data_IF_909313623028
#
_entry.id   IF_909313623028
#
_cell.length_a   1.000
_cell.length_b   1.000
_cell.length_c   1.000
_cell.angle_alpha   90.00
_cell.angle_beta   90.00
_cell.angle_gamma   90.00
#
_symmetry.space_group_name_H-M   'P 1'
#
loop_
_entity.id
_entity.type
_entity.pdbx_description
1 polymer ?
#
# COMPACT_ATOMS: atom_id res chain seq x y z
N UNK A 1 22.29 -17.33 13.18
CA UNK A 1 21.11 -17.26 12.74
C UNK A 1 21.06 -16.03 13.40
N UNK A 2 21.99 -15.50 14.63
CA UNK A 2 22.16 -13.94 14.69
C UNK A 2 22.12 -13.24 14.29
N UNK A 3 22.72 -13.01 13.06
CA UNK A 3 22.66 -11.73 12.07
C UNK A 3 21.30 -11.34 11.58
N UNK A 4 20.41 -12.30 11.94
CA UNK A 4 18.76 -11.98 11.51
C UNK A 4 18.15 -11.66 12.47
N UNK A 5 18.22 -12.29 13.97
CA UNK A 5 17.68 -11.81 15.47
C UNK A 5 18.44 -10.80 15.95
N UNK A 6 18.92 -10.37 16.24
CA UNK A 6 19.84 -9.82 17.01
C UNK A 6 19.80 -8.07 16.66
N UNK A 7 19.70 -7.81 15.42
CA UNK A 7 19.64 -6.67 14.56
C UNK A 7 18.61 -6.32 14.20
N UNK A 8 18.15 -5.37 13.92
CA UNK A 8 17.15 -5.00 12.91
C UNK A 8 16.89 -4.43 11.60
N UNK A 9 15.97 -4.58 10.96
CA UNK A 9 16.24 -4.42 9.47
C UNK A 9 16.60 -5.56 8.22
N UNK A 10 16.57 -5.39 7.37
CA UNK A 10 17.15 -6.61 6.71
C UNK A 10 17.91 -5.92 5.57
N UNK A 11 18.89 -6.91 4.39
CA UNK A 11 19.76 -6.19 3.22
C UNK A 11 19.15 -6.25 2.34
N UNK A 12 19.68 -5.59 1.41
CA UNK A 12 19.67 -5.74 -0.08
C UNK A 12 20.72 -5.76 -0.75
N UNK A 13 20.77 -6.79 -1.88
CA UNK A 13 21.93 -7.47 -2.07
C UNK A 13 21.92 -6.99 -3.79
N UNK A 14 23.09 -5.99 -4.45
CA UNK A 14 23.18 -5.65 -5.67
C UNK A 14 23.86 -6.56 -6.64
N UNK A 15 23.38 -6.78 -7.32
CA UNK A 15 23.65 -7.75 -8.75
C UNK A 15 24.16 -7.15 -9.79
N UNK A 16 25.77 -6.86 -10.06
CA UNK A 16 26.53 -6.26 -11.08
C UNK A 16 27.17 -7.16 -12.11
N UNK A 17 26.14 -7.70 -12.64
CA UNK A 17 26.85 -8.46 -14.14
C UNK A 17 28.07 -8.00 -14.76
N UNK A 18 29.21 -8.68 -15.14
CA UNK A 18 29.97 -8.43 -15.93
C UNK A 18 29.62 -9.09 -17.09
N UNK A 19 29.16 -8.74 -18.60
CA UNK A 19 28.60 -9.92 -19.58
C UNK A 19 29.68 -10.18 -20.61
N UNK A 20 30.82 -9.41 -20.55
CA UNK A 20 31.80 -10.18 -21.39
C UNK A 20 32.47 -11.28 -20.34
N UNK A 21 32.39 -11.35 -19.25
CA UNK A 21 33.54 -12.66 -18.81
C UNK A 21 32.17 -13.55 -18.02
N UNK A 22 31.00 -13.55 -18.40
CA UNK A 22 29.80 -14.66 -17.88
C UNK A 22 30.02 -14.48 -16.22
N UNK A 23 30.41 -13.11 -15.57
CA UNK A 23 30.27 -13.07 -14.10
C UNK A 23 29.47 -12.14 -13.51
N UNK A 24 29.18 -12.46 -12.33
CA UNK A 24 28.64 -11.04 -11.74
C UNK A 24 29.44 -10.43 -10.08
N UNK A 25 29.54 -9.26 -9.88
CA UNK A 25 29.72 -9.37 -8.18
C UNK A 25 28.68 -8.44 -7.44
N UNK A 26 28.54 -9.49 -6.36
CA UNK A 26 27.17 -9.28 -5.48
C UNK A 26 27.69 -8.71 -4.17
N UNK A 27 27.06 -7.18 -4.08
CA UNK A 27 27.12 -6.34 -2.57
C UNK A 27 26.17 -6.17 -2.29
N UNK A 28 26.06 -6.20 -0.65
CA UNK A 28 25.14 -5.80 0.24
C UNK A 28 25.25 -4.92 1.01
N UNK A 29 23.95 -4.56 1.48
CA UNK A 29 24.00 -2.93 2.30
C UNK A 29 22.37 -3.01 2.94
N UNK A 30 21.97 -2.74 3.93
CA UNK A 30 21.30 -2.37 4.66
C UNK A 30 20.18 -1.45 3.99
N UNK A 31 18.74 -2.27 3.85
CA UNK A 31 17.82 -1.53 3.21
C UNK A 31 17.32 -0.38 4.36
N UNK A 32 17.54 1.02 3.67
CA UNK A 32 16.65 1.86 4.70
C UNK A 32 15.76 2.78 3.86
N UNK A 33 14.59 3.21 3.90
CA UNK A 33 14.36 4.55 3.24
C UNK A 33 14.19 5.64 3.75
N UNK A 34 15.12 6.24 4.95
CA UNK A 34 15.74 7.42 5.07
C UNK A 34 17.17 7.54 4.15
N UNK A 35 17.30 7.89 3.15
CA UNK A 35 18.55 7.40 2.65
C UNK A 35 19.55 8.20 3.01
N UNK A 36 19.70 9.38 4.69
CA UNK A 36 20.28 10.51 5.32
C UNK A 36 20.89 9.15 6.43
N UNK A 37 20.79 7.97 6.53
CA UNK A 37 21.01 7.37 7.78
C UNK A 37 21.90 6.37 6.95
N UNK A 38 23.31 6.09 7.74
CA UNK A 38 24.45 5.75 7.22
C UNK A 38 24.47 4.26 8.45
N UNK A 39 25.00 2.91 8.05
CA UNK A 39 24.92 1.88 8.56
C UNK A 39 25.41 1.06 7.87
N UNK A 40 26.48 0.23 8.19
CA UNK A 40 27.50 -1.11 7.95
C UNK A 40 26.70 -2.21 8.29
N UNK A 41 25.49 -2.75 8.81
CA UNK A 41 24.99 -3.89 9.65
C UNK A 41 24.84 -4.54 8.02
N UNK A 42 25.40 -5.98 7.97
CA UNK A 42 26.10 -7.01 7.24
C UNK A 42 25.28 -8.15 7.90
N UNK A 43 24.71 -9.26 6.95
CA UNK A 43 24.24 -10.47 6.96
C UNK A 43 24.90 -11.47 6.52
N UNK A 44 24.45 -12.97 7.28
CA UNK A 44 24.84 -14.23 6.51
C UNK A 44 23.98 -14.33 5.64
N UNK A 45 23.90 -13.96 4.14
CA UNK A 45 22.83 -14.50 3.42
C UNK A 45 22.78 -15.36 1.86
N UNK A 46 22.49 -16.95 2.23
CA UNK A 46 21.83 -17.46 0.80
C UNK A 46 21.88 -17.24 0.02
N UNK A 47 22.46 -17.62 -0.81
CA UNK A 47 22.47 -16.51 -2.38
C UNK A 47 21.51 -17.77 -3.68
N UNK A 48 20.32 -17.98 -3.64
CA UNK A 48 19.51 -18.72 -4.40
C UNK A 48 19.37 -17.78 -5.64
N UNK A 49 19.81 -18.40 -7.22
CA UNK A 49 19.56 -17.95 -8.39
C UNK A 49 19.08 -18.86 -9.59
N UNK A 50 18.35 -18.30 -10.52
CA UNK A 50 18.26 -19.03 -11.54
C UNK A 50 18.33 -18.25 -13.00
N UNK A 51 18.37 -18.59 -14.17
CA UNK A 51 19.33 -17.96 -15.51
C UNK A 51 17.58 -18.01 -16.38
N UNK A 52 17.48 -17.95 -17.45
CA UNK A 52 16.65 -17.86 -18.47
C UNK A 52 17.09 -19.23 -19.26
N UNK A 53 18.08 -19.49 -19.16
CA UNK A 53 18.45 -20.83 -19.78
C UNK A 53 17.55 -22.02 -18.93
N UNK A 54 18.06 -22.02 -17.34
CA UNK A 54 18.15 -23.30 -16.48
C UNK A 54 16.53 -23.02 -15.98
N UNK A 55 15.71 -21.91 -16.25
CA UNK A 55 14.36 -21.86 -15.64
C UNK A 55 14.33 -22.62 -14.27
N UNK A 56 15.08 -23.04 -13.27
CA UNK A 56 15.02 -24.07 -12.42
C UNK A 56 14.25 -22.89 -10.86
N UNK A 57 13.19 -23.01 -10.91
CA UNK A 57 12.27 -22.16 -9.89
C UNK A 57 11.68 -23.18 -8.63
N UNK A 58 12.88 -24.15 -8.70
CA UNK A 58 11.73 -25.17 -7.85
C UNK A 58 13.13 -25.37 -6.77
N UNK A 59 14.78 -25.07 -7.12
CA UNK A 59 15.70 -25.30 -6.11
C UNK A 59 15.71 -23.87 -5.58
N UNK A 60 15.01 -24.08 -3.96
CA UNK A 60 15.54 -22.88 -3.15
C UNK A 60 16.48 -22.70 -2.20
N UNK A 61 17.34 -23.70 -2.38
CA UNK A 61 18.68 -23.86 -1.55
C UNK A 61 19.53 -22.57 -2.36
N UNK A 62 20.41 -22.79 -1.49
CA UNK A 62 21.54 -21.24 -1.88
C UNK A 62 22.67 -22.38 -2.90
N UNK A 63 23.10 -21.72 -3.81
CA UNK A 63 23.94 -22.59 -4.91
C UNK A 63 25.75 -22.56 -4.39
N UNK A 64 25.17 -24.30 -4.42
CA UNK A 64 27.55 -24.52 -4.10
C UNK A 64 27.47 -23.71 -2.87
N UNK A 65 26.52 -23.43 -1.77
CA UNK A 65 26.89 -22.76 -0.77
C UNK A 65 27.54 -21.43 -0.55
N UNK A 66 27.10 -20.60 -1.71
CA UNK A 66 27.75 -19.24 -1.76
C UNK A 66 26.80 -19.01 -1.02
N UNK A 67 27.62 -18.03 0.45
CA UNK A 67 26.59 -17.56 1.43
C UNK A 67 27.47 -16.13 1.44
N UNK A 68 27.19 -14.86 1.58
CA UNK A 68 27.33 -13.64 1.48
C UNK A 68 27.42 -14.05 2.91
N UNK A 69 29.10 -13.56 3.34
CA UNK A 69 29.62 -13.80 4.49
C UNK A 69 29.72 -12.20 5.12
N UNK A 70 29.45 -11.78 6.80
CA UNK A 70 29.73 -10.87 7.28
C UNK A 70 31.38 -9.91 7.40
N UNK A 71 32.05 -10.76 7.12
CA UNK A 71 33.24 -10.45 6.93
C UNK A 71 33.75 -10.19 5.05
N UNK A 72 33.05 -10.36 4.19
CA UNK A 72 32.94 -9.77 2.56
C UNK A 72 32.43 -8.25 2.35
N UNK A 73 33.33 -7.86 1.55
CA UNK A 73 32.40 -7.01 1.11
C UNK A 73 31.65 -7.30 -0.12
N UNK A 74 32.00 -7.99 -1.12
CA UNK A 74 31.61 -8.79 -2.34
C UNK A 74 31.58 -9.96 -2.72
N UNK A 75 30.50 -11.20 -3.35
CA UNK A 75 30.98 -12.14 -3.41
C UNK A 75 30.77 -12.20 -4.98
N UNK A 76 32.33 -12.87 -5.41
CA UNK A 76 31.61 -13.45 -7.22
C UNK A 76 31.08 -14.79 -7.49
N UNK A 77 30.30 -14.54 -8.48
CA UNK A 77 29.60 -15.73 -9.20
C UNK A 77 30.00 -15.71 -11.01
N UNK A 78 30.02 -16.88 -10.70
CA UNK A 78 30.83 -17.12 -11.88
C UNK A 78 29.94 -18.17 -13.01
N UNK A 79 30.08 -18.42 -14.29
CA UNK A 79 29.43 -19.15 -15.16
C UNK A 79 27.91 -18.78 -15.34
N UNK A 80 27.79 -17.45 -15.58
CA UNK A 80 26.39 -16.85 -15.86
C UNK A 80 26.40 -17.10 -17.17
N UNK A 81 24.80 -16.96 -17.77
CA UNK A 81 24.78 -16.85 -19.00
C UNK A 81 25.09 -15.19 -19.76
N UNK A 82 24.80 -15.21 -21.28
CA UNK A 82 25.23 -14.35 -21.88
C UNK A 82 24.66 -13.15 -21.79
N UNK A 83 24.89 -11.78 -22.57
CA UNK A 83 24.19 -10.57 -22.50
C UNK A 83 22.87 -10.78 -22.87
N UNK A 84 22.18 -11.67 -23.36
CA UNK A 84 20.48 -11.43 -23.98
C UNK A 84 19.94 -12.24 -23.10
N UNK A 85 20.96 -13.11 -21.91
CA UNK A 85 20.06 -13.77 -20.68
C UNK A 85 19.82 -13.21 -19.34
N UNK A 86 18.52 -13.43 -18.80
CA UNK A 86 18.70 -12.61 -17.79
C UNK A 86 18.94 -13.57 -16.30
N UNK A 87 19.14 -12.99 -15.27
CA UNK A 87 19.32 -14.09 -14.49
C UNK A 87 18.38 -13.32 -13.00
N UNK A 88 17.87 -14.09 -12.10
CA UNK A 88 16.86 -13.85 -10.84
C UNK A 88 17.39 -14.91 -10.38
N UNK A 89 18.10 -13.76 -8.33
CA UNK A 89 18.25 -14.13 -7.02
C UNK A 89 16.73 -14.27 -6.73
N UNK A 90 17.15 -14.92 -5.33
CA UNK A 90 15.88 -15.00 -4.73
C UNK A 90 15.03 -16.31 -5.07
N UNK A 91 15.35 -17.26 -5.21
CA UNK A 91 14.09 -18.16 -6.07
C UNK A 91 12.78 -18.36 -4.77
N UNK A 92 11.44 -18.08 -5.13
CA UNK A 92 10.32 -18.28 -4.47
C UNK A 92 10.60 -17.10 -3.63
N UNK A 93 11.09 -16.08 -3.31
CA UNK A 93 11.37 -14.72 -2.16
C UNK A 93 11.61 -15.66 -0.89
N UNK A 94 12.54 -17.28 -1.21
CA UNK A 94 12.46 -17.87 0.29
C UNK A 94 13.51 -17.52 1.25
N UNK A 95 14.68 -15.86 0.37
CA UNK A 95 15.28 -15.12 1.60
C UNK A 95 14.65 -14.17 2.09
N UNK A 96 14.88 -13.53 3.37
CA UNK A 96 14.37 -12.41 3.59
C UNK A 96 15.40 -10.97 3.47
N UNK A 97 15.45 -10.74 2.19
CA UNK A 97 16.27 -9.86 2.02
C UNK A 97 15.96 -9.43 0.23
N UNK A 98 15.99 -7.91 -0.20
CA UNK A 98 15.85 -7.49 -1.54
C UNK A 98 17.08 -7.80 -2.50
N UNK A 99 16.71 -7.78 -3.82
CA UNK A 99 17.58 -7.62 -4.91
C UNK A 99 17.70 -6.76 -5.74
N UNK A 100 18.04 -6.27 -6.16
CA UNK A 100 18.38 -4.79 -6.81
C UNK A 100 19.87 -5.83 -8.19
N UNK A 101 19.46 -5.06 -9.07
CA UNK A 101 20.45 -5.94 -10.31
C UNK A 101 21.22 -4.47 -11.18
N UNK A 102 21.87 -4.36 -11.95
CA UNK A 102 22.60 -3.58 -12.92
C UNK A 102 21.03 -3.75 -14.07
N UNK A 103 21.35 -2.35 -14.91
CA UNK A 103 20.22 -1.61 -15.86
C UNK A 103 19.76 -2.86 -16.58
N UNK A 104 20.89 -3.68 -17.24
CA UNK A 104 20.70 -4.13 -18.27
C UNK A 104 19.95 -5.70 -17.71
N UNK A 105 20.20 -6.22 -16.49
CA UNK A 105 19.47 -7.13 -16.62
C UNK A 105 18.44 -7.18 -15.82
N UNK A 106 17.93 -5.87 -15.31
CA UNK A 106 16.13 -5.25 -15.04
C UNK A 106 15.89 -5.13 -16.79
N UNK A 107 16.05 -4.65 -17.59
CA UNK A 107 15.93 -4.36 -18.71
C UNK A 107 15.51 -5.83 -19.36
N UNK A 108 16.19 -6.95 -19.25
CA UNK A 108 16.22 -8.20 -20.05
C UNK A 108 14.88 -8.53 -19.37
N UNK A 109 14.83 -8.59 -18.01
CA UNK A 109 13.85 -8.83 -17.14
C UNK A 109 12.46 -8.21 -17.65
N UNK A 110 12.24 -7.07 -17.87
CA UNK A 110 11.20 -6.26 -18.16
C UNK A 110 10.74 -6.81 -19.43
N UNK A 111 11.72 -7.02 -20.57
CA UNK A 111 11.41 -7.58 -21.86
C UNK A 111 10.47 -9.02 -21.32
N UNK A 112 11.23 -10.06 -20.89
CA UNK A 112 10.60 -11.16 -20.85
C UNK A 112 9.65 -11.05 -20.08
N UNK A 113 9.32 -10.15 -18.80
CA UNK A 113 7.90 -9.94 -18.56
C UNK A 113 6.99 -9.35 -19.24
N UNK A 114 7.12 -8.86 -20.10
CA UNK A 114 6.51 -8.20 -21.56
C UNK A 114 5.89 -9.49 -22.60
N UNK A 115 6.82 -9.78 -22.54
CA UNK A 115 6.79 -11.75 -23.84
C UNK A 115 5.68 -12.31 -23.15
N UNK A 116 5.48 -13.36 -23.95
CA UNK A 116 4.38 -14.26 -23.88
C UNK A 116 4.47 -15.44 -23.08
N UNK A 117 6.25 -15.46 -22.88
CA UNK A 117 6.63 -16.46 -21.90
C UNK A 117 6.69 -16.02 -20.57
N UNK A 118 6.10 -15.14 -20.04
CA UNK A 118 6.17 -14.45 -18.93
C UNK A 118 5.71 -15.46 -17.52
N UNK A 119 4.69 -16.32 -17.46
CA UNK A 119 4.34 -16.95 -16.85
C UNK A 119 5.15 -18.30 -16.53
N UNK A 120 6.30 -18.66 -16.94
CA UNK A 120 7.60 -18.87 -16.79
C UNK A 120 8.32 -18.60 -15.83
N UNK A 121 7.94 -17.47 -15.47
CA UNK A 121 8.55 -16.82 -13.88
C UNK A 121 7.43 -17.24 -13.08
N UNK A 122 7.90 -17.75 -12.26
CA UNK A 122 6.60 -18.37 -11.26
C UNK A 122 6.02 -17.05 -10.68
N UNK A 123 4.78 -17.01 -9.98
CA UNK A 123 3.93 -16.13 -9.28
C UNK A 123 5.00 -15.43 -8.12
N UNK A 124 5.39 -15.95 -7.37
CA UNK A 124 6.31 -15.47 -6.21
C UNK A 124 7.48 -14.61 -6.39
N UNK A 125 8.41 -15.08 -7.75
CA UNK A 125 9.00 -14.06 -8.19
C UNK A 125 8.79 -13.16 -8.79
N UNK A 126 7.55 -13.20 -9.64
CA UNK A 126 6.32 -11.84 -10.31
C UNK A 126 6.34 -10.47 -9.38
N UNK A 127 5.98 -11.39 -8.04
CA UNK A 127 5.03 -10.36 -6.81
C UNK A 127 6.73 -10.26 -6.45
N UNK A 128 8.34 -10.80 -6.13
CA UNK A 128 9.17 -10.34 -5.55
C UNK A 128 9.87 -9.11 -6.40
N UNK A 129 9.89 -9.40 -8.06
CA UNK A 129 10.50 -8.40 -8.66
C UNK A 129 9.49 -6.57 -8.75
N UNK A 130 8.06 -7.02 -9.48
CA UNK A 130 7.42 -6.00 -8.80
C UNK A 130 7.72 -5.35 -7.42
N UNK A 131 7.91 -5.58 -6.38
CA UNK A 131 7.86 -5.06 -4.91
C UNK A 131 9.24 -4.65 -4.77
N UNK A 132 10.58 -5.45 -5.43
CA UNK A 132 11.45 -4.98 -5.24
C UNK A 132 11.83 -3.32 -6.37
N UNK A 133 11.36 -3.48 -7.22
CA UNK A 133 11.61 -2.50 -8.26
C UNK A 133 10.92 -1.46 -7.50
N UNK A 134 10.09 -1.89 -7.21
CA UNK A 134 8.78 0.00 -6.11
C UNK A 134 9.84 0.27 -5.15
N UNK A 135 10.34 -0.55 -4.35
CA UNK A 135 11.02 -0.60 -3.11
C UNK A 135 12.34 0.24 -3.75
N UNK A 136 13.14 -0.33 -4.60
CA UNK A 136 14.24 0.46 -4.94
C UNK A 136 14.22 1.96 -5.59
N UNK A 137 13.04 2.11 -6.28
CA UNK A 137 12.86 3.17 -7.26
C UNK A 137 11.82 4.08 -5.68
N UNK A 138 11.95 3.73 -4.81
CA UNK A 138 11.38 5.04 -3.42
C UNK A 138 12.64 5.69 -3.20
N UNK A 139 14.04 4.80 -3.06
CA UNK A 139 14.66 4.92 -2.34
C UNK A 139 16.35 5.39 -3.63
N UNK A 140 15.50 5.25 -5.00
CA UNK A 140 16.67 5.93 -6.09
C UNK A 140 17.63 4.98 -5.99
N UNK A 141 17.63 3.86 -5.97
CA UNK A 141 18.75 2.70 -6.09
C UNK A 141 18.34 2.06 -7.41
N UNK A 142 17.43 2.92 -8.11
CA UNK A 142 17.06 2.53 -9.54
C UNK A 142 16.27 3.85 -10.01
N UNK A 143 15.99 4.13 -11.41
CA UNK A 143 15.25 5.16 -11.45
C UNK A 143 13.36 4.74 -11.67
N UNK A 144 13.16 5.73 -11.69
CA UNK A 144 11.31 5.33 -11.86
C UNK A 144 10.72 5.27 -13.17
N UNK A 145 11.51 5.69 -13.92
CA UNK A 145 11.15 5.06 -15.25
C UNK A 145 11.49 3.40 -15.54
N UNK A 146 12.21 2.92 -14.98
CA UNK A 146 12.44 1.11 -15.18
C UNK A 146 11.16 0.81 -14.18
N UNK A 147 11.00 1.13 -13.11
CA UNK A 147 9.99 0.50 -12.57
C UNK A 147 8.24 1.33 -13.22
N UNK A 148 8.47 1.94 -13.85
CA UNK A 148 7.14 2.05 -14.58
C UNK A 148 6.80 1.42 -16.12
N UNK A 149 8.35 1.03 -16.92
CA UNK A 149 8.57 0.24 -17.76
C UNK A 149 8.37 -1.10 -16.91
N UNK A 150 8.75 -1.47 -16.04
CA UNK A 150 8.34 -3.01 -15.52
C UNK A 150 6.54 -2.91 -15.37
N UNK A 151 6.08 -2.00 -14.55
CA UNK A 151 4.44 -2.08 -14.88
C UNK A 151 3.89 -2.28 -15.61
N UNK A 152 4.35 -1.75 -17.11
CA UNK A 152 3.63 -2.29 -18.49
C UNK A 152 3.44 -3.55 -18.40
N UNK A 153 4.09 -4.65 -18.15
CA UNK A 153 3.51 -5.80 -18.08
C UNK A 153 2.46 -6.56 -17.21
N UNK A 154 2.04 -5.68 -16.70
CA UNK A 154 0.99 -6.02 -15.66
C UNK A 154 -0.38 -5.62 -16.44
N UNK A 155 -0.16 -5.19 -17.79
CA UNK A 155 -1.46 -5.26 -18.68
C UNK A 155 -1.98 -6.57 -19.20
N UNK A 156 -1.27 -7.74 -19.09
CA UNK A 156 -0.91 -9.33 -19.25
C UNK A 156 -0.99 -9.76 -17.78
N UNK A 157 -1.02 -9.38 -16.84
CA UNK A 157 -1.17 -9.98 -15.50
C UNK A 157 -2.96 -10.51 -15.36
N UNK A 158 -3.00 -11.59 -14.48
CA UNK A 158 -3.97 -12.08 -14.07
C UNK A 158 -4.13 -12.94 -13.26
N UNK A 159 -2.65 -13.21 -12.15
CA UNK A 159 -3.16 -13.46 -10.95
C UNK A 159 -3.06 -12.65 -9.82
N UNK A 160 -3.33 -13.02 -8.69
CA UNK A 160 -4.04 -12.41 -7.64
C UNK A 160 -2.97 -11.21 -6.91
N UNK A 161 -1.78 -12.52 -6.34
CA UNK A 161 -0.36 -11.94 -5.80
C UNK A 161 0.16 -10.77 -6.31
N UNK A 162 0.54 -10.74 -7.58
CA UNK A 162 1.03 -10.03 -8.58
C UNK A 162 0.27 -8.77 -8.38
N UNK A 163 -0.41 -8.65 -8.93
CA UNK A 163 -1.50 -7.33 -8.61
C UNK A 163 -2.06 -6.90 -7.07
N UNK A 164 -2.05 -7.40 -6.24
CA UNK A 164 -2.01 -7.23 -5.23
C UNK A 164 -0.33 -6.35 -4.75
N UNK A 165 0.35 -7.02 -4.83
CA UNK A 165 1.84 -6.24 -4.65
C UNK A 165 2.33 -5.11 -5.81
N UNK A 166 1.41 -5.33 -6.82
CA UNK A 166 1.57 -3.86 -7.64
C UNK A 166 0.31 -2.73 -7.31
N UNK A 167 -0.58 -2.77 -7.01
CA UNK A 167 -1.71 -2.17 -6.59
C UNK A 167 -1.23 -1.35 -5.27
N UNK A 168 -0.82 -2.27 -4.10
CA UNK A 168 0.27 -1.63 -2.98
C UNK A 168 1.04 -0.44 -3.23
N UNK A 169 1.72 -1.09 -4.41
CA UNK A 169 2.63 0.28 -4.47
C UNK A 169 2.32 1.22 -5.48
N UNK A 170 1.38 1.13 -6.55
CA UNK A 170 0.77 2.21 -7.20
C UNK A 170 0.17 2.97 -6.28
N UNK A 171 -0.58 1.96 -5.48
CA UNK A 171 -1.11 3.08 -4.32
C UNK A 171 -0.45 4.17 -3.42
N UNK A 172 1.09 3.86 -3.03
CA UNK A 172 1.82 4.45 -2.43
C UNK A 172 1.90 5.88 -3.22
N UNK A 173 2.32 6.08 -4.94
CA UNK A 173 2.68 6.90 -5.52
C UNK A 173 1.31 7.73 -5.98
N UNK A 174 0.25 6.84 -5.81
CA UNK A 174 -1.51 7.81 -6.11
C UNK A 174 -0.95 8.72 -4.58
N UNK A 175 -1.42 8.03 -3.44
CA UNK A 175 -1.42 8.78 -2.41
C UNK A 175 -0.62 10.40 -2.39
N UNK A 176 0.66 9.90 -2.51
CA UNK A 176 1.34 11.05 -2.32
C UNK A 176 1.20 12.12 -3.63
N UNK A 177 0.37 11.74 -5.20
CA UNK A 177 0.30 12.47 -5.87
C UNK A 177 -1.02 13.25 -5.46
N UNK A 178 -2.24 12.99 -5.02
CA UNK A 178 -3.69 12.70 -4.91
C UNK A 178 -3.75 14.58 -4.38
N UNK A 179 -3.06 15.22 -4.55
CA UNK A 179 -3.11 16.74 -3.89
C UNK A 179 -2.50 17.63 -4.17
N UNK A 180 -1.74 16.85 -5.41
CA UNK A 180 -0.94 17.92 -6.43
C UNK A 180 -1.69 17.74 -7.94
N UNK A 181 -1.27 18.49 -8.85
CA UNK A 181 -1.72 18.70 -10.21
C UNK A 181 -1.38 17.52 -11.04
N UNK A 182 -0.29 16.88 -10.52
CA UNK A 182 -0.13 14.95 -11.06
C UNK A 182 -1.42 14.51 -11.23
N UNK A 183 -2.08 14.51 -10.53
CA UNK A 183 -2.87 13.27 -9.89
C UNK A 183 -3.81 12.72 -11.04
N UNK A 184 -4.33 13.56 -12.04
CA UNK A 184 -5.29 13.01 -13.30
C UNK A 184 -4.34 12.00 -14.10
N UNK A 185 -3.27 12.92 -14.44
CA UNK A 185 -2.38 12.12 -14.83
C UNK A 185 -1.63 11.02 -14.80
N UNK A 186 -1.52 10.72 -13.29
CA UNK A 186 -1.32 9.60 -12.82
C UNK A 186 -2.21 8.56 -12.46
N UNK A 187 -3.87 9.04 -12.51
CA UNK A 187 -4.67 8.36 -12.83
C UNK A 187 -4.77 7.76 -14.23
N UNK A 188 -4.73 8.41 -15.00
CA UNK A 188 -5.13 7.67 -16.55
C UNK A 188 -3.75 7.23 -16.98
N UNK A 189 -2.89 7.14 -15.94
CA UNK A 189 -1.45 6.19 -16.33
C UNK A 189 -2.33 4.72 -15.98
N UNK A 190 -2.42 4.95 -14.93
CA UNK A 190 -2.80 3.09 -14.13
C UNK A 190 -4.35 2.65 -14.47
N UNK A 191 -5.24 3.61 -15.19
CA UNK A 191 -6.12 3.58 -15.28
C UNK A 191 -6.15 2.51 -17.17
N UNK A 192 -4.83 2.65 -17.96
CA UNK A 192 -4.58 2.09 -19.19
C UNK A 192 -3.85 0.52 -18.49
N UNK A 193 -3.68 0.43 -17.49
CA UNK A 193 -3.00 -0.84 -16.69
C UNK A 193 -3.50 -1.78 -16.70
N UNK A 194 -5.05 -1.17 -15.51
CA UNK A 194 -5.70 -1.77 -14.79
C UNK A 194 -6.91 -2.01 -15.53
N UNK A 195 -7.61 -1.76 -16.60
CA UNK A 195 -8.17 -1.97 -17.58
C UNK A 195 -8.45 -2.72 -18.42
N UNK A 196 -7.33 -3.97 -18.65
CA UNK A 196 -7.69 -5.02 -19.46
C UNK A 196 -7.95 -6.08 -18.68
N UNK A 197 -7.30 -6.04 -17.59
CA UNK A 197 -7.82 -7.34 -15.96
C UNK A 197 -9.12 -6.31 -15.41
N UNK A 198 -9.38 -5.41 -15.74
CA UNK A 198 -10.85 -5.43 -15.17
C UNK A 198 -11.82 -5.73 -16.21
N UNK A 199 -11.81 -5.26 -17.25
CA UNK A 199 -12.84 -5.81 -18.45
C UNK A 199 -12.83 -7.36 -18.73
N UNK A 200 -12.25 -8.08 -18.51
CA UNK A 200 -11.56 -9.23 -18.08
C UNK A 200 -12.81 -10.42 -16.91
N UNK A 201 -12.47 -9.31 -15.77
CA UNK A 201 -13.27 -9.69 -14.75
C UNK A 201 -14.40 -9.24 -14.62
N UNK A 202 -15.25 -8.30 -15.42
CA UNK A 202 -16.47 -7.80 -15.66
C UNK A 202 -16.74 -6.90 -14.22
N UNK A 203 -16.11 -6.18 -13.78
CA UNK A 203 -16.48 -5.60 -12.54
C UNK A 203 -17.40 -6.33 -11.83
N UNK A 204 -18.65 -5.68 -11.15
CA UNK A 204 -19.48 -6.14 -9.73
C UNK A 204 -20.07 -7.48 -10.69
N UNK A 205 -20.30 -8.30 -10.12
CA UNK A 205 -21.00 -9.71 -10.53
C UNK A 205 -21.71 -9.95 -8.97
N UNK A 206 -22.23 -11.43 -9.65
CA UNK A 206 -23.23 -12.17 -8.51
C UNK A 206 -21.87 -12.98 -7.72
N UNK A 207 -22.62 -13.57 -6.64
CA UNK A 207 -21.59 -14.88 -6.24
C UNK A 207 -21.60 -15.98 -6.67
N UNK A 208 -20.79 -16.91 -7.21
CA UNK A 208 -20.35 -17.56 -7.64
C UNK A 208 -20.72 -18.81 -6.75
N UNK A 209 -21.55 -20.04 -6.79
CA UNK A 209 -21.99 -21.22 -5.85
C UNK A 209 -20.67 -22.58 -5.24
N UNK A 210 -19.89 -22.29 -6.61
CA UNK A 210 -18.79 -23.39 -5.53
C UNK A 210 -17.46 -23.19 -5.28
N UNK A 211 -17.85 -22.66 -3.52
CA UNK A 211 -16.76 -22.22 -2.66
C UNK A 211 -15.85 -22.59 -2.90
N UNK A 212 -15.08 -24.10 -3.23
CA UNK A 212 -13.77 -24.30 -2.92
C UNK A 212 -12.82 -24.13 -3.73
N UNK A 213 -12.90 -23.43 -5.05
CA UNK A 213 -11.49 -22.86 -5.53
C UNK A 213 -11.51 -21.54 -5.63
N UNK A 214 -11.99 -20.62 -4.38
CA UNK A 214 -13.11 -19.36 -4.74
C UNK A 214 -12.00 -18.37 -3.64
N UNK A 215 -11.27 -18.64 -2.92
CA UNK A 215 -10.97 -17.44 -2.12
C UNK A 215 -10.22 -16.52 -2.94
N UNK A 216 -8.91 -17.21 -3.46
CA UNK A 216 -8.02 -16.07 -4.05
C UNK A 216 -8.55 -15.54 -5.14
N UNK A 217 -9.68 -16.47 -6.19
CA UNK A 217 -10.24 -15.90 -7.26
C UNK A 217 -11.18 -14.91 -6.84
N UNK A 218 -12.01 -15.12 -5.47
CA UNK A 218 -12.88 -13.85 -5.22
C UNK A 218 -11.96 -12.68 -4.51
N UNK A 219 -11.02 -12.95 -3.77
CA UNK A 219 -10.36 -11.88 -3.50
C UNK A 219 -9.41 -10.95 -4.52
N UNK A 220 -9.03 -11.51 -5.63
CA UNK A 220 -8.90 -10.83 -6.89
C UNK A 220 -9.81 -10.22 -7.44
N UNK A 221 -10.98 -10.46 -7.66
CA UNK A 221 -12.36 -9.80 -8.40
C UNK A 221 -12.38 -8.81 -7.66
N UNK A 222 -12.52 -8.56 -6.38
CA UNK A 222 -13.12 -7.61 -5.48
C UNK A 222 -11.69 -6.80 -5.58
N UNK A 223 -10.45 -7.45 -5.04
CA UNK A 223 -9.47 -5.90 -5.74
C UNK A 223 -9.37 -5.64 -7.10
N UNK A 224 -9.36 -6.33 -8.23
CA UNK A 224 -9.05 -5.39 -9.35
C UNK A 224 -10.73 -4.49 -9.68
N UNK A 225 -11.29 -4.88 -8.72
CA UNK A 225 -13.02 -4.07 -9.30
C UNK A 225 -12.83 -2.57 -8.32
N UNK A 226 -12.01 -3.24 -7.10
CA UNK A 226 -12.01 -1.80 -6.35
C UNK A 226 -11.33 -0.77 -6.89
N UNK A 227 -9.58 -1.43 -7.63
CA UNK A 227 -8.78 -0.70 -8.19
C UNK A 227 -9.47 0.36 -9.21
N UNK A 228 -10.05 -0.59 -10.16
CA UNK A 228 -10.75 -0.45 -11.13
C UNK A 228 -11.77 1.07 -11.26
N UNK A 229 -12.65 1.22 -10.20
CA UNK A 229 -13.51 2.21 -9.62
C UNK A 229 -12.43 3.66 -9.28
N UNK A 230 -11.27 3.10 -8.81
CA UNK A 230 -10.58 4.35 -8.12
C UNK A 230 -9.90 5.00 -9.25
N UNK A 231 -9.61 4.15 -10.25
CA UNK A 231 -8.69 4.55 -11.10
C UNK A 231 -9.74 5.06 -12.52
N UNK A 232 -10.72 5.19 -12.04
CA UNK A 232 -12.36 5.23 -13.01
C UNK A 232 -12.12 4.68 -14.48
N UNK A 233 -11.62 3.19 -14.50
CA UNK A 233 -11.52 2.31 -15.23
C UNK A 233 -13.23 1.76 -15.83
N UNK A 234 -13.30 1.87 -16.93
CA UNK A 234 -14.70 1.30 -17.93
C UNK A 234 -16.25 1.91 -16.96
N UNK A 235 -17.00 1.08 -16.68
CA UNK A 235 -18.17 1.33 -16.16
C UNK A 235 -18.60 1.28 -14.39
N UNK A 236 -17.35 1.27 -13.70
CA UNK A 236 -17.29 1.00 -12.62
C UNK A 236 -17.87 2.20 -11.80
N UNK A 237 -17.94 3.37 -11.90
CA UNK A 237 -18.69 4.91 -11.26
C UNK A 237 -19.89 4.30 -11.64
N UNK A 238 -20.13 4.32 -12.78
CA UNK A 238 -21.72 4.13 -12.92
C UNK A 238 -22.16 3.08 -12.48
N UNK A 239 -21.98 1.64 -12.69
CA UNK A 239 -22.47 0.38 -11.78
C UNK A 239 -22.44 0.65 -10.49
N UNK A 240 -21.54 1.10 -9.68
CA UNK A 240 -21.62 1.45 -8.42
C UNK A 240 -22.75 2.54 -8.07
N UNK A 241 -22.89 3.59 -8.26
CA UNK A 241 -23.77 4.53 -8.50
C UNK A 241 -25.21 3.83 -8.74
N UNK A 242 -25.54 2.94 -9.24
CA UNK A 242 -26.81 2.24 -9.72
C UNK A 242 -26.99 1.37 -8.85
N UNK A 243 -26.12 -0.08 -7.79
CA UNK A 243 -26.31 0.07 -6.89
C UNK A 243 -26.11 0.10 -5.63
N UNK A 244 -25.42 1.21 -6.04
CA UNK A 244 -25.68 2.08 -4.41
C UNK A 244 -27.24 2.52 -4.07
N UNK A 245 -27.58 2.86 -5.20
CA UNK A 245 -28.95 3.93 -5.44
C UNK A 245 -29.95 2.49 -4.79
N UNK A 246 -29.93 1.84 -5.58
CA UNK A 246 -30.94 0.28 -5.05
C UNK A 246 -30.73 -0.20 -4.03
N UNK A 247 -29.29 0.05 -3.25
CA UNK A 247 -29.73 -0.75 -1.82
C UNK A 247 -30.19 0.51 -0.90
N UNK A 248 -29.98 1.84 -1.54
CA UNK A 248 -31.13 2.51 -0.42
C UNK A 248 -32.49 2.25 -0.42
N UNK A 249 -33.36 1.97 -1.38
CA UNK A 249 -34.54 1.42 -1.64
C UNK A 249 -34.93 0.10 -0.56
N UNK A 250 -33.67 -0.72 0.00
CA UNK A 250 -33.96 -2.15 0.73
C UNK A 250 -33.71 -1.69 1.98
N UNK A 251 -34.70 -1.98 2.99
CA UNK A 251 -34.54 -1.95 4.11
C UNK A 251 -33.29 -1.86 5.05
N UNK A 252 -32.81 -2.92 4.61
CA UNK A 252 -31.19 -4.20 5.15
C UNK A 252 -29.98 -3.17 4.56
N UNK A 253 -30.77 -2.40 3.72
CA UNK A 253 -28.78 -1.85 2.11
C UNK A 253 -28.62 -3.22 1.74
N UNK A 254 -29.23 -4.28 1.30
CA UNK A 254 -28.50 -4.96 0.86
C UNK A 254 -28.24 -4.82 -1.00
N UNK A 255 -27.28 -5.72 -1.18
CA UNK A 255 -26.86 -5.52 -2.73
C UNK A 255 -27.62 -6.51 -3.20
N UNK A 256 -28.95 -6.17 -3.74
CA UNK A 256 -29.72 -7.08 -4.49
C UNK A 256 -29.28 -7.45 -5.93
N UNK A 257 -28.98 -8.91 -6.08
CA UNK A 257 -28.15 -9.55 -6.75
C UNK A 257 -26.79 -9.25 -7.18
N UNK A 258 -26.12 -8.70 -6.36
CA UNK A 258 -24.80 -8.58 -6.27
C UNK A 258 -23.62 -9.43 -5.13
N UNK A 259 -22.69 -9.45 -5.14
CA UNK A 259 -22.29 -10.29 -4.13
C UNK A 259 -21.50 -8.95 -2.78
N UNK A 260 -21.84 -9.42 -1.77
CA UNK A 260 -21.74 -8.65 -0.84
C UNK A 260 -19.94 -8.19 -0.52
N UNK A 261 -18.95 -9.15 -0.99
CA UNK A 261 -17.43 -8.74 -1.27
C UNK A 261 -17.55 -7.42 -1.71
N UNK A 262 -18.24 -6.89 -2.91
CA UNK A 262 -18.26 -5.99 -3.40
C UNK A 262 -18.54 -4.54 -2.50
N UNK A 263 -19.47 -4.50 -1.20
CA UNK A 263 -20.01 -3.74 -0.93
C UNK A 263 -19.90 -2.28 -0.56
N UNK A 264 -18.57 -2.63 0.23
CA UNK A 264 -17.29 -1.84 0.29
C UNK A 264 -17.09 -0.55 -0.63
N UNK A 265 -16.78 -0.91 -1.92
CA UNK A 265 -16.60 -0.36 -3.19
C UNK A 265 -17.40 0.11 -3.34
N UNK A 266 -18.94 -0.32 -3.71
CA UNK A 266 -20.64 0.06 -4.25
C UNK A 266 -20.62 1.59 -3.07
N UNK A 267 -20.55 1.41 -1.88
CA UNK A 267 -20.91 2.30 -0.81
C UNK A 267 -19.97 3.26 -1.00
N UNK A 268 -18.93 3.05 -0.59
CA UNK A 268 -17.55 3.93 -0.80
C UNK A 268 -17.98 5.14 -2.22
N UNK A 269 -17.65 4.70 -3.86
CA UNK A 269 -18.29 5.14 -4.45
C UNK A 269 -19.76 5.80 -4.90
N UNK A 270 -20.45 5.30 -4.50
CA UNK A 270 -22.40 5.48 -4.13
C UNK A 270 -22.15 6.83 -3.49
N UNK A 271 -21.66 6.79 -2.11
CA UNK A 271 -21.34 8.15 -1.31
C UNK A 271 -20.42 9.16 -1.89
N UNK A 272 -19.25 9.04 -2.53
CA UNK A 272 -18.42 9.70 -3.04
C UNK A 272 -19.03 10.56 -4.19
N UNK A 273 -20.22 9.69 -4.73
CA UNK A 273 -20.57 10.44 -6.00
C UNK A 273 -22.60 11.16 -5.82
N UNK A 274 -23.15 10.72 -4.65
CA UNK A 274 -24.26 11.45 -3.89
C UNK A 274 -23.93 12.81 -3.58
N UNK A 275 -25.38 12.92 -2.79
CA UNK A 275 -25.16 14.60 -1.97
C UNK A 275 -25.87 13.84 -0.79
N UNK A 276 -26.34 14.87 0.08
CA UNK A 276 -26.44 14.93 1.43
C UNK A 276 -27.45 14.10 1.65
N UNK A 277 -28.79 13.73 1.20
CA UNK A 277 -29.81 12.80 1.35
C UNK A 277 -29.38 11.56 1.25
N UNK A 278 -28.57 10.79 0.40
CA UNK A 278 -28.39 9.71 0.59
C UNK A 278 -27.07 9.15 1.65
N UNK A 279 -26.65 10.36 1.68
CA UNK A 279 -25.55 10.25 3.14
C UNK A 279 -25.77 10.02 4.72
N UNK A 280 -27.17 10.94 4.50
CA UNK A 280 -28.27 10.93 5.65
C UNK A 280 -28.86 10.06 5.93
N UNK A 281 -29.10 9.33 4.46
CA UNK A 281 -29.95 7.55 4.78
C UNK A 281 -29.16 6.53 4.99
N UNK A 282 -27.62 6.40 4.93
CA UNK A 282 -26.53 5.50 5.25
C UNK A 282 -26.43 5.92 6.62
N UNK A 283 -26.15 7.50 7.29
CA UNK A 283 -25.93 7.37 8.06
C UNK A 283 -27.06 6.62 9.53
N UNK A 284 -28.17 7.01 8.88
CA UNK A 284 -29.48 6.70 9.83
C UNK A 284 -29.55 5.39 9.69
N UNK A 285 -29.21 4.48 8.72
CA UNK A 285 -28.52 3.20 8.56
C UNK A 285 -27.90 2.30 9.24
N UNK A 286 -26.65 3.32 9.62
CA UNK A 286 -25.58 2.59 10.39
C UNK A 286 -25.85 3.12 11.61
N UNK A 287 -27.21 3.97 12.39
CA UNK A 287 -27.47 4.42 13.48
C UNK A 287 -27.86 2.52 14.03
N UNK A 288 -29.05 2.60 13.00
CA UNK A 288 -29.90 1.41 13.16
C UNK A 288 -29.57 0.33 13.19
N UNK A 289 -28.69 -0.26 12.84
CA UNK A 289 -28.02 -1.08 12.07
C UNK A 289 -27.80 -1.93 13.61
N UNK A 290 -27.65 -3.76 13.47
CA UNK A 290 -26.88 -4.41 14.64
C UNK A 290 -25.88 -5.28 13.85
N UNK A 291 -25.63 -5.43 12.34
CA UNK A 291 -24.58 -5.85 12.25
C UNK A 291 -23.28 -4.90 12.26
N UNK A 292 -22.44 -5.79 12.71
CA UNK A 292 -21.16 -4.71 13.03
C UNK A 292 -20.48 -4.84 12.09
N UNK A 293 -20.16 -5.64 10.83
CA UNK A 293 -19.65 -5.16 9.47
C UNK A 293 -19.87 -4.57 8.89
N UNK A 294 -21.07 -4.52 9.15
CA UNK A 294 -22.07 -3.55 8.20
C UNK A 294 -21.76 -2.18 8.32
N UNK A 295 -22.20 -1.98 9.84
CA UNK A 295 -21.58 -1.09 10.41
C UNK A 295 -20.42 -0.28 9.99
N UNK A 296 -19.43 -0.97 9.65
CA UNK A 296 -17.87 -0.43 9.49
C UNK A 296 -17.77 -0.10 7.79
N UNK A 297 -18.45 -1.00 7.30
CA UNK A 297 -18.59 -0.66 6.06
C UNK A 297 -19.65 0.57 5.61
N UNK A 298 -20.88 0.83 6.13
CA UNK A 298 -21.13 2.11 6.40
C UNK A 298 -20.38 3.39 6.70
N UNK A 299 -19.69 3.31 7.85
CA UNK A 299 -19.21 4.36 8.79
C UNK A 299 -17.70 4.83 7.52
N UNK A 300 -17.01 3.84 7.44
CA UNK A 300 -15.71 4.08 6.56
C UNK A 300 -16.73 4.76 5.04
N UNK A 301 -17.25 4.11 4.33
CA UNK A 301 -17.94 5.02 2.96
C UNK A 301 -18.31 6.10 2.96
N UNK A 302 -18.83 6.56 4.43
CA UNK A 302 -19.52 7.86 4.65
C UNK A 302 -18.39 9.13 4.64
N UNK A 303 -17.13 8.14 4.87
CA UNK A 303 -15.97 9.36 5.07
C UNK A 303 -15.71 9.46 3.36
N UNK A 304 -16.12 8.47 2.55
CA UNK A 304 -15.99 8.81 1.02
C UNK A 304 -16.77 10.06 0.83
N UNK A 305 -16.91 10.47 1.18
CA UNK A 305 -18.06 11.68 0.53
C UNK A 305 -17.32 12.98 -0.08
N UNK A 306 -17.32 13.48 -0.52
CA UNK A 306 -16.90 14.94 -1.37
C UNK A 306 -17.50 16.29 -0.37
N UNK A 307 -18.15 16.28 0.20
CA UNK A 307 -18.99 17.13 0.47
C UNK A 307 -17.91 17.35 2.17
N UNK A 308 -17.65 18.69 2.34
CA UNK A 308 -16.51 19.30 3.59
C UNK A 308 -17.33 19.62 4.56
N UNK A 309 -19.20 19.70 4.55
CA UNK A 309 -20.06 20.05 5.65
C UNK A 309 -20.10 18.32 6.59
N UNK A 310 -20.20 17.81 5.41
CA UNK A 310 -20.65 16.02 5.73
C UNK A 310 -19.52 15.19 6.82
N UNK A 311 -18.10 15.76 5.94
CA UNK A 311 -16.73 15.18 6.36
C UNK A 311 -16.89 15.75 7.70
N UNK A 312 -16.86 16.79 8.32
CA UNK A 312 -16.91 18.05 8.90
C UNK A 312 -17.81 17.36 10.36
N UNK A 313 -19.14 16.99 9.84
CA UNK A 313 -20.04 16.15 10.88
C UNK A 313 -19.31 15.19 11.30
N UNK A 314 -19.15 14.47 10.44
CA UNK A 314 -18.77 12.73 10.46
C UNK A 314 -17.51 12.75 11.50
N UNK A 315 -16.60 13.77 11.27
CA UNK A 315 -15.22 13.85 12.77
C UNK A 315 -15.70 14.36 13.81
N UNK A 316 -16.68 15.40 13.90
CA UNK A 316 -17.47 15.91 14.66
C UNK A 316 -17.85 14.72 15.83
N UNK A 317 -19.06 13.84 15.16
CA UNK A 317 -19.86 12.91 15.56
C UNK A 317 -18.64 11.52 16.39
N UNK A 318 -17.08 11.72 16.14
CA UNK A 318 -16.42 11.02 16.80
C UNK A 318 -15.96 11.25 18.49
N UNK A 319 -16.03 13.07 18.54
CA UNK A 319 -15.85 13.21 19.43
C UNK A 319 -16.75 12.93 20.90
N UNK A 320 -17.72 12.56 20.54
CA UNK A 320 -19.21 12.32 21.62
C UNK A 320 -19.93 10.64 21.31
N UNK A 321 -19.68 10.05 22.40
CA UNK A 321 -20.10 8.91 22.90
C UNK A 321 -21.91 9.01 22.28
N UNK A 322 -22.87 9.74 22.98
CA UNK A 322 -24.00 9.86 22.34
C UNK A 322 -24.61 9.66 20.59
N UNK A 323 -23.27 10.18 20.05
CA UNK A 323 -23.32 10.12 18.60
C UNK A 323 -23.76 8.71 17.96
N UNK A 324 -23.40 8.06 18.50
CA UNK A 324 -23.23 6.54 18.12
C UNK A 324 -21.98 5.51 17.56
N UNK A 325 -20.94 6.66 17.23
CA UNK A 325 -19.69 6.44 16.50
C UNK A 325 -18.40 5.14 18.06
N UNK A 326 -18.58 4.48 17.67
CA UNK A 326 -17.98 3.98 19.13
C UNK A 326 -16.56 4.03 19.32
N UNK A 327 -15.51 4.01 20.17
CA UNK A 327 -14.58 4.26 20.19
C UNK A 327 -13.51 3.61 19.27
N UNK A 328 -14.03 2.15 19.31
CA UNK A 328 -13.26 0.95 18.40
C UNK A 328 -12.87 1.61 17.27
N UNK A 329 -13.98 2.51 16.52
CA UNK A 329 -14.81 3.01 14.99
C UNK A 329 -14.23 4.04 14.73
N UNK A 330 -13.86 5.29 15.52
CA UNK A 330 -13.03 5.92 15.23
C UNK A 330 -11.71 6.11 14.17
N UNK A 331 -10.91 5.30 14.23
CA UNK A 331 -9.50 5.14 13.56
C UNK A 331 -10.17 5.19 12.11
N UNK A 332 -11.38 4.47 11.94
CA UNK A 332 -11.56 4.04 10.62
C UNK A 332 -12.71 5.37 9.68
N UNK A 333 -13.12 5.93 10.71
CA UNK A 333 -13.51 7.54 10.30
C UNK A 333 -12.43 8.68 9.75
N UNK A 334 -11.11 8.41 10.82
CA UNK A 334 -10.50 9.06 10.36
C UNK A 334 -9.30 8.77 8.90
N UNK A 335 -9.27 7.38 8.83
CA UNK A 335 -8.50 7.05 7.86
C UNK A 335 -9.64 7.58 6.66
N UNK A 336 -10.98 6.92 6.71
CA UNK A 336 -11.86 7.15 5.52
C UNK A 336 -11.62 8.80 4.91
N UNK A 337 -12.01 9.68 5.77
CA UNK A 337 -11.69 11.13 5.89
C UNK A 337 -10.42 11.62 5.30
N UNK A 338 -9.17 11.57 5.59
CA UNK A 338 -7.98 11.49 5.63
C UNK A 338 -7.58 11.26 3.74
N UNK A 339 -8.02 9.88 3.60
CA UNK A 339 -7.86 9.70 2.31
C UNK A 339 -8.29 9.97 1.15
N UNK A 340 -8.91 11.26 1.27
CA UNK A 340 -10.23 12.24 0.64
C UNK A 340 -9.01 13.14 0.17
N UNK A 341 -9.75 13.88 -1.57
CA UNK A 341 -8.26 15.07 -1.42
C UNK A 341 -8.54 15.80 -0.91
N UNK A 342 -9.87 16.11 -0.16
CA UNK A 342 -9.72 17.33 1.05
C UNK A 342 -9.81 17.32 2.65
N UNK A 343 -9.34 15.84 2.67
CA UNK A 343 -9.27 14.91 4.05
C UNK A 343 -7.99 15.46 5.28
N UNK A 344 -6.97 15.59 4.16
CA UNK A 344 -6.07 15.60 5.15
C UNK A 344 -5.99 17.79 6.08
N UNK A 345 -6.31 17.89 4.87
CA UNK A 345 -6.58 19.53 5.52
C UNK A 345 -7.69 20.03 6.49
N UNK A 346 -8.90 19.12 6.23
CA UNK A 346 -9.70 19.06 7.31
C UNK A 346 -9.37 18.41 8.82
N UNK A 347 -8.42 17.23 8.55
CA UNK A 347 -8.39 16.71 9.93
C UNK A 347 -7.03 17.40 10.48
N UNK A 348 -6.02 18.01 9.58
CA UNK A 348 -5.28 18.69 10.24
C UNK A 348 -6.04 20.10 11.34
N UNK A 349 -7.24 21.15 10.71
CA UNK A 349 -8.21 21.66 11.20
C UNK A 349 -8.29 21.17 12.12
N UNK A 350 -8.91 19.79 12.44
CA UNK A 350 -9.50 19.61 13.04
C UNK A 350 -8.81 18.78 14.82
N UNK A 351 -7.77 18.21 13.96
CA UNK A 351 -6.59 18.04 14.98
C UNK A 351 -6.49 19.60 16.50
N UNK A 352 -5.71 19.75 15.30
CA UNK A 352 -5.43 21.69 16.15
C UNK A 352 -6.83 22.02 17.12
N UNK A 353 -8.03 22.02 16.47
CA UNK A 353 -9.10 22.31 17.36
C UNK A 353 -9.60 21.32 18.71
N UNK A 354 -9.22 20.18 18.73
CA UNK A 354 -9.89 19.18 19.34
C UNK A 354 -9.27 18.49 19.72
N UNK A 355 -7.42 18.29 19.95
CA UNK A 355 -6.48 17.34 19.83
C UNK A 355 -6.90 16.83 21.30
N UNK A 356 -7.25 17.48 22.35
CA UNK A 356 -7.39 17.02 23.77
C UNK A 356 -8.78 16.10 23.97
N UNK A 357 -9.74 16.78 23.11
CA UNK A 357 -11.30 16.19 23.31
C UNK A 357 -10.85 14.52 22.44
N UNK A 358 -10.23 14.66 21.70
CA UNK A 358 -9.74 13.34 21.02
C UNK A 358 -9.19 12.27 21.71
N UNK A 359 -7.85 12.85 22.27
CA UNK A 359 -6.91 12.02 22.97
C UNK A 359 -7.94 11.32 24.43
N UNK A 360 -9.05 12.26 24.99
CA UNK A 360 -9.66 11.86 26.17
C UNK A 360 -10.58 10.79 25.69
N UNK A 361 -10.81 11.14 24.72
CA UNK A 361 -11.70 9.82 23.89
C UNK A 361 -11.32 8.38 23.61
N UNK A 362 -10.19 8.51 22.88
CA UNK A 362 -9.19 6.95 22.32
C UNK A 362 -8.49 6.90 23.38
N UNK A 363 -8.29 7.72 24.79
CA UNK A 363 -7.12 7.20 25.73
C UNK A 363 -8.02 5.36 26.10
N UNK A 364 -6.59 5.16 26.47
CA UNK A 364 -7.29 3.65 27.23
C UNK A 364 -7.82 3.65 28.54
N UNK A 365 -9.17 3.43 29.06
CA UNK A 365 -10.13 3.51 30.02
C UNK A 365 -8.97 2.13 30.92
N UNK A 366 -8.55 2.67 32.14
CA UNK A 366 -8.37 1.52 33.06
C UNK A 366 -9.26 0.88 33.03
N UNK A 367 -9.50 -0.57 32.57
CA UNK A 367 -10.37 -1.74 33.23
C UNK A 367 -9.47 -2.05 34.36
N UNK A 368 -10.04 -1.87 35.71
CA UNK A 368 -9.20 -2.37 37.13
C UNK A 368 -8.93 -4.07 37.10
N UNK A 369 -9.84 -4.62 35.92
CA UNK A 369 -9.32 -6.67 36.00
C UNK A 369 -8.56 -6.99 35.92
N UNK A 370 -7.14 -5.94 34.97
CA UNK A 370 -6.37 -6.63 34.72
C UNK A 370 -5.00 -5.89 34.69
N UNK A 371 -4.35 -5.90 36.05
CA UNK A 371 -3.44 -4.71 36.52
C UNK A 371 -2.19 -5.37 35.73
N UNK A 372 -1.97 -6.04 34.75
CA UNK A 372 -1.00 -6.92 34.46
C UNK A 372 -0.89 -6.60 32.89
N UNK A 373 -2.06 -6.04 32.50
CA UNK A 373 -1.79 -5.38 30.69
C UNK A 373 -1.62 -3.83 30.88
N UNK A 374 -0.70 -3.40 30.25
CA UNK A 374 0.19 -2.02 29.88
C UNK A 374 -0.74 -1.33 29.35
N UNK A 375 -1.54 -0.06 29.45
CA UNK A 375 -2.69 0.18 28.40
C UNK A 375 -1.74 0.57 26.94
N UNK A 376 -2.59 -0.08 26.15
CA UNK A 376 -1.76 0.28 24.54
C UNK A 376 -2.92 1.35 24.31
N UNK A 377 -1.73 2.45 23.49
CA UNK A 377 -2.22 3.85 22.96
C UNK A 377 -2.20 3.42 21.20
N UNK A 378 -2.32 2.65 21.15
CA UNK A 378 -2.21 1.96 19.55
C UNK A 378 -3.44 2.56 18.39
N UNK A 379 -4.40 3.50 19.06
CA UNK A 379 -5.46 4.43 18.04
C UNK A 379 -4.98 5.77 18.10
N UNK A 380 -4.50 6.03 19.09
CA UNK A 380 -3.68 7.14 18.58
C UNK A 380 -2.64 7.34 18.15
N UNK A 381 -1.69 6.26 18.39
CA UNK A 381 -0.36 5.94 17.28
C UNK A 381 -1.37 5.83 15.88
N UNK A 382 -1.96 4.84 15.78
CA UNK A 382 -2.40 4.75 14.40
C UNK A 382 -3.21 5.83 13.34
N UNK A 383 -3.68 6.51 14.37
CA UNK A 383 -4.23 8.03 13.67
C UNK A 383 -3.33 9.00 13.41
N UNK A 384 -2.29 9.54 14.21
CA UNK A 384 -0.74 10.12 14.24
C UNK A 384 -0.05 9.56 12.43
N UNK A 385 -0.18 8.13 12.97
CA UNK A 385 0.12 7.69 11.14
C UNK A 385 -0.44 7.74 10.14
N UNK A 386 -1.58 7.44 10.51
CA UNK A 386 -2.58 8.08 9.00
C UNK A 386 -2.48 9.44 8.34
N UNK A 387 -2.92 10.24 9.38
CA UNK A 387 -2.37 11.57 9.34
C UNK A 387 -0.85 12.12 8.51
N UNK A 388 0.20 11.39 9.49
CA UNK A 388 1.68 11.24 8.68
C UNK A 388 2.16 10.87 7.05
N UNK A 389 1.20 9.57 6.70
CA UNK A 389 1.33 9.05 5.70
C UNK A 389 0.50 9.91 4.67
N UNK A 390 0.46 11.42 4.56
CA UNK A 390 -0.76 12.18 3.61
C UNK A 390 0.45 13.42 3.85
N UNK A 391 1.65 13.77 4.74
CA UNK A 391 1.99 14.47 4.61
C UNK A 391 3.19 14.52 3.55
N UNK A 392 3.27 15.86 2.43
CA UNK A 392 4.18 15.73 1.06
C UNK A 392 5.09 17.26 1.21
N UNK A 393 4.54 18.21 2.51
CA UNK A 393 5.37 19.09 2.12
C UNK A 393 6.02 19.34 3.49
N UNK A 394 6.80 20.21 3.61
CA UNK A 394 7.82 20.82 4.53
C UNK A 394 6.98 21.23 5.68
N UNK A 395 6.43 22.22 5.51
CA UNK A 395 5.04 23.38 6.10
C UNK A 395 4.17 22.32 7.15
N UNK A 396 3.93 21.19 6.27
CA UNK A 396 3.21 19.76 6.52
C UNK A 396 4.09 19.23 8.05
N UNK A 397 5.13 18.95 7.67
CA UNK A 397 5.61 18.12 8.37
C UNK A 397 6.19 19.06 9.71
N UNK A 398 6.50 20.43 9.53
CA UNK A 398 6.70 21.00 10.90
C UNK A 398 5.35 21.59 11.29
N UNK A 399 4.62 21.40 10.49
CA UNK A 399 2.94 21.24 11.71
C UNK A 399 3.00 19.88 12.47
N UNK A 400 3.06 19.00 11.78
CA UNK A 400 2.91 18.06 12.62
C UNK A 400 4.10 17.61 13.93
N UNK A 401 5.06 17.95 13.52
CA UNK A 401 6.40 18.16 14.50
C UNK A 401 5.79 19.24 15.79
N UNK A 402 4.99 20.17 15.22
CA UNK A 402 4.53 21.52 16.24
C UNK A 402 3.47 20.92 16.98
N UNK A 403 2.60 20.06 16.21
CA UNK A 403 1.31 19.57 16.69
C UNK A 403 1.76 18.54 17.91
N UNK A 404 2.86 17.66 17.81
CA UNK A 404 3.29 16.89 18.47
C UNK A 404 4.03 17.62 19.68
N UNK A 405 5.03 18.50 19.65
CA UNK A 405 5.71 19.22 20.41
C UNK A 405 5.14 20.15 21.45
N UNK A 406 3.74 21.02 21.30
CA UNK A 406 2.76 21.58 21.88
C UNK A 406 1.84 20.86 22.58
N UNK A 407 1.61 19.92 22.20
CA UNK A 407 0.96 18.57 23.26
C UNK A 407 1.27 17.36 23.55
N UNK A 408 2.91 17.71 24.16
CA UNK A 408 3.78 16.46 24.64
C UNK A 408 2.92 15.66 25.50
N UNK A 409 2.18 16.42 26.66
CA UNK A 409 1.53 15.85 27.56
C UNK A 409 0.45 14.21 26.94
N UNK A 410 -0.04 14.45 26.00
CA UNK A 410 -0.93 13.46 25.31
C UNK A 410 0.13 12.47 24.77
N UNK A 411 1.20 13.26 23.71
CA UNK A 411 1.59 11.94 23.23
C UNK A 411 2.71 11.71 23.94
N UNK A 412 3.30 11.66 25.19
CA UNK A 412 4.36 10.96 26.19
C UNK A 412 4.20 9.57 25.89
N UNK A 413 2.99 9.06 26.09
CA UNK A 413 2.57 7.21 26.12
C UNK A 413 2.85 6.93 24.69
N UNK A 414 3.37 7.52 23.44
CA UNK A 414 3.35 6.95 22.32
C UNK A 414 4.41 7.54 21.46
N UNK A 415 5.57 7.88 22.44
CA UNK A 415 6.61 8.18 22.01
C UNK A 415 7.58 7.46 20.33
N UNK A 416 7.08 6.44 20.42
CA UNK A 416 7.64 4.81 19.43
C UNK A 416 6.55 5.62 18.28
N UNK A 417 5.32 5.40 18.58
CA UNK A 417 4.82 6.23 17.30
C UNK A 417 4.67 7.10 16.76
N UNK A 418 4.77 8.00 17.82
CA UNK A 418 5.05 9.90 17.24
C UNK A 418 6.51 10.01 16.57
N UNK A 419 7.41 9.31 16.83
CA UNK A 419 8.63 8.91 16.13
C UNK A 419 8.55 8.36 15.18
N UNK A 420 7.89 7.49 14.62
CA UNK A 420 7.58 6.41 13.60
C UNK A 420 7.01 7.53 12.55
N UNK A 421 6.26 8.48 12.82
CA UNK A 421 5.04 9.14 11.98
C UNK A 421 5.94 10.23 11.59
N UNK A 422 6.60 11.13 12.37
CA UNK A 422 7.89 11.68 12.24
C UNK A 422 8.72 11.53 10.68
N UNK A 423 9.31 10.02 10.96
CA UNK A 423 10.08 9.52 10.40
C UNK A 423 9.31 9.37 9.11
N UNK A 424 8.23 8.46 8.79
CA UNK A 424 7.31 8.29 7.52
C UNK A 424 7.13 9.60 7.10
N UNK A 425 6.89 10.53 7.67
CA UNK A 425 6.38 12.08 7.16
C UNK A 425 7.70 12.87 6.42
N UNK A 426 9.03 12.83 7.26
CA UNK A 426 9.93 13.49 6.72
C UNK A 426 10.45 12.17 5.16
N UNK A 427 10.30 11.09 5.21
CA UNK A 427 10.97 10.41 4.10
C UNK A 427 9.62 10.60 2.78
N UNK A 428 8.45 10.91 2.80
CA UNK A 428 7.54 11.51 2.30
C UNK A 428 7.85 13.16 1.37
N UNK A 429 8.09 13.67 2.46
CA UNK A 429 8.57 14.90 1.90
C UNK A 429 9.93 14.64 0.96
N UNK A 430 10.75 14.04 1.61
CA UNK A 430 12.32 13.98 0.75
C UNK A 430 12.09 13.35 -0.70
N UNK A 431 11.12 12.03 -0.52
CA UNK A 431 10.56 11.67 -1.73
C UNK A 431 9.78 12.73 -2.54
N UNK A 432 9.11 13.32 -2.53
CA UNK A 432 8.32 14.67 -3.08
C UNK A 432 9.33 15.12 -4.00
N UNK A 433 10.21 16.01 -2.79
CA UNK A 433 11.20 16.89 -3.56
C UNK A 433 11.98 16.14 -4.49
N UNK A 434 12.39 14.65 -4.47
CA UNK A 434 13.35 14.20 -5.69
C UNK A 434 12.62 13.62 -6.75
N UNK A 435 11.58 12.84 -6.68
CA UNK A 435 11.09 12.35 -7.51
C UNK A 435 9.88 12.98 -8.23
N UNK A 436 9.13 13.96 -7.49
CA UNK A 436 8.08 14.67 -8.45
C UNK A 436 8.07 15.35 -10.15
N UNK A 437 9.44 16.16 -9.74
CA UNK A 437 9.58 16.85 -11.56
C UNK A 437 10.01 15.22 -12.12
N UNK A 438 10.55 14.35 -11.99
CA UNK A 438 10.92 13.36 -12.76
C UNK A 438 9.63 12.56 -13.34
N UNK A 439 9.12 12.38 -12.31
CA UNK A 439 7.60 11.31 -12.89
C UNK A 439 6.66 12.27 -13.71
N UNK A 440 6.66 13.58 -12.88
CA UNK A 440 6.15 14.69 -14.14
C UNK A 440 6.46 14.77 -15.88
N UNK A 441 7.68 14.24 -15.65
CA UNK A 441 8.53 14.32 -17.04
C UNK A 441 7.84 13.07 -18.08
N UNK A 442 7.35 12.12 -17.52
CA UNK A 442 7.25 10.99 -18.07
C UNK A 442 5.75 10.58 -18.54
N UNK A 443 5.02 11.16 -17.66
CA UNK A 443 3.32 11.26 -17.98
C UNK A 443 3.00 12.70 -18.00
#
# INVERSE_FOLDING_TARGET
>A
MDTWTLQTGYPVITVRRNYDDGTAVVTQKRYLKDKTYKEDTKWWIPLSYTTSKEMDFKNTKARKWKWFATNEDEVKIENLPSKDDWVIFNIQTSGLYRVNYDEDNWNLLINYLKGPDFEKIPVLNRVFLIDNAASLARVDEIPYNLYFKLQEYLKQEEKYLPWKAALRNIDFIHQLLKRTPMHENYQAYVRKIISPIYKKIGGFHKSDSNAQEVYDKRQHEVLITSAGCKYNASDCLEKSGFYFRKSQESKDHDLQGIANDFRATIYCYGIKHSGKEEWETMWNAYLNSNVATLKNTMLYSLGCSCDEALLKQLLESTLNNNKGIRTQDINSVYQSVVNSKIGFNLIKDFLNENIKAIFERVKPTYNKVSSRVKPTYNKVSSLIMGVAQNIIHEDEYKWLEGLIGKNEEYFKHIKIGTKQALEIAKVHVQWYKDNYEIIKKEH
#
